data_IF_233134098309
#
_entry.id   IF_233134098309
#
_cell.length_a   1.000
_cell.length_b   1.000
_cell.length_c   1.000
_cell.angle_alpha   90.00
_cell.angle_beta   90.00
_cell.angle_gamma   90.00
#
_symmetry.space_group_name_H-M   'P 1'
#
loop_
_entity.id
_entity.type
_entity.pdbx_description
1 polymer ?
#
# COMPACT_ATOMS: atom_id res chain seq x y z
N UNK A 1 -11.22 -1.86 6.95
CA UNK A 1 -10.40 -0.90 8.02
C UNK A 1 -10.30 -0.75 9.45
N UNK A 2 -11.10 -1.91 9.65
CA UNK A 2 -11.11 -2.18 11.31
C UNK A 2 -9.87 -2.84 11.65
N UNK A 3 -9.12 -3.74 10.81
CA UNK A 3 -7.72 -4.93 11.08
C UNK A 3 -6.81 -3.68 10.86
N UNK A 4 -6.80 -2.96 9.64
CA UNK A 4 -5.80 -1.76 9.30
C UNK A 4 -5.63 -0.73 10.53
N UNK A 5 -6.87 -0.44 11.07
CA UNK A 5 -6.36 0.41 12.27
C UNK A 5 -5.84 -0.18 13.37
N UNK A 6 -6.36 -1.44 13.66
CA UNK A 6 -5.44 -1.99 14.87
C UNK A 6 -4.39 -2.46 14.93
N UNK A 7 -3.98 -2.78 13.40
CA UNK A 7 -2.36 -3.56 13.13
C UNK A 7 -1.56 -2.10 12.91
N UNK A 8 -1.83 -1.41 12.06
CA UNK A 8 -1.09 0.01 11.61
C UNK A 8 -0.59 0.90 12.36
N UNK A 9 0.65 0.83 12.76
CA UNK A 9 1.94 1.51 13.83
C UNK A 9 1.72 0.48 14.73
N UNK A 10 1.35 -0.56 15.18
CA UNK A 10 1.76 -1.62 15.87
C UNK A 10 3.46 -2.04 16.17
N UNK A 11 4.60 -1.41 16.77
CA UNK A 11 5.73 -1.64 16.60
C UNK A 11 5.84 -2.93 17.38
N UNK A 12 5.29 -3.92 17.97
CA UNK A 12 5.45 -5.65 17.91
C UNK A 12 4.97 -6.29 16.70
N UNK A 13 4.12 -6.22 15.91
CA UNK A 13 4.16 -6.21 14.21
C UNK A 13 5.28 -5.95 13.61
N UNK A 14 5.76 -5.01 13.71
CA UNK A 14 6.99 -4.19 13.01
C UNK A 14 7.69 -5.35 13.37
N UNK A 15 8.58 -5.84 14.41
CA UNK A 15 9.40 -6.16 15.21
C UNK A 15 9.46 -7.83 14.70
N UNK A 16 7.87 -8.64 14.60
CA UNK A 16 7.93 -9.70 14.10
C UNK A 16 7.91 -10.19 12.85
N UNK A 17 7.73 -8.64 11.81
CA UNK A 17 8.09 -9.10 10.56
C UNK A 17 9.31 -9.38 10.25
N UNK A 18 10.12 -8.08 10.84
CA UNK A 18 11.36 -7.97 11.18
C UNK A 18 12.17 -8.94 11.12
N UNK A 19 12.03 -9.93 12.29
CA UNK A 19 12.70 -11.10 13.48
C UNK A 19 12.04 -12.49 12.54
N UNK A 20 11.63 -12.01 11.39
CA UNK A 20 11.12 -13.62 11.22
C UNK A 20 11.71 -13.22 8.90
N UNK A 21 12.48 -13.33 8.50
CA UNK A 21 12.99 -13.54 7.51
C UNK A 21 12.40 -14.55 6.31
N UNK A 22 10.98 -15.21 6.55
CA UNK A 22 9.85 -15.86 5.56
C UNK A 22 9.00 -14.87 5.10
N UNK A 23 8.83 -13.97 6.35
CA UNK A 23 7.73 -12.96 6.37
C UNK A 23 8.14 -11.59 5.34
N UNK A 24 9.82 -11.47 5.52
CA UNK A 24 10.01 -10.67 4.68
C UNK A 24 10.33 -10.56 3.61
N UNK A 25 11.00 -11.79 3.14
CA UNK A 25 10.88 -12.56 2.10
C UNK A 25 9.39 -12.48 0.79
N UNK A 26 8.55 -12.70 1.86
CA UNK A 26 7.14 -12.78 1.43
C UNK A 26 6.53 -11.51 0.84
N UNK A 27 7.06 -10.22 1.70
CA UNK A 27 6.34 -8.98 1.33
C UNK A 27 6.99 -8.46 0.37
N UNK A 28 8.96 -8.88 -0.04
CA UNK A 28 9.37 -8.61 -0.78
C UNK A 28 8.57 -8.93 -2.37
N UNK A 29 8.12 -10.55 -2.42
CA UNK A 29 7.64 -11.19 -3.44
C UNK A 29 6.44 -10.37 -3.60
N UNK A 30 5.63 -9.86 -2.71
CA UNK A 30 4.36 -9.89 -2.97
C UNK A 30 4.23 -7.96 -4.07
N UNK A 31 5.32 -7.55 -3.39
CA UNK A 31 5.88 -5.88 -3.52
C UNK A 31 6.00 -6.26 -5.26
N UNK A 32 7.27 -7.69 -5.87
CA UNK A 32 7.45 -7.66 -6.68
C UNK A 32 6.90 -7.75 -7.58
N UNK A 33 5.46 -8.99 -7.27
CA UNK A 33 4.48 -9.01 -8.14
C UNK A 33 3.69 -7.98 -8.35
N UNK A 34 3.02 -7.43 -7.34
CA UNK A 34 2.51 -5.54 -7.37
C UNK A 34 2.58 -4.94 -8.15
N UNK A 35 4.16 -4.97 -8.49
CA UNK A 35 5.19 -4.18 -9.75
C UNK A 35 4.76 -4.83 -10.80
N UNK A 36 5.77 -5.76 -10.58
CA UNK A 36 5.66 -7.04 -12.25
C UNK A 36 7.04 -7.21 -12.59
N UNK A 37 7.41 -7.12 -14.26
CA UNK A 37 8.41 -7.50 -14.57
C UNK A 37 8.66 -6.00 -15.04
N UNK A 38 10.59 -5.48 -14.50
CA UNK A 38 10.89 -4.63 -15.11
C UNK A 38 11.10 -3.09 -14.36
N UNK A 39 10.66 -3.15 -13.08
CA UNK A 39 10.01 -2.07 -12.22
C UNK A 39 11.77 -1.53 -11.68
N UNK A 40 12.23 -0.71 -12.29
CA UNK A 40 13.25 0.24 -12.20
C UNK A 40 12.73 0.85 -10.58
N UNK A 41 13.55 2.05 -9.86
CA UNK A 41 13.69 2.34 -8.94
C UNK A 41 12.70 3.72 -8.63
N UNK A 42 12.30 3.81 -9.62
CA UNK A 42 10.97 4.87 -9.58
C UNK A 42 9.70 3.79 -9.82
N UNK A 43 9.43 3.03 -10.00
CA UNK A 43 8.62 1.60 -9.94
C UNK A 43 8.10 1.26 -8.49
N UNK A 44 9.32 1.22 -7.82
CA UNK A 44 9.74 1.08 -6.34
C UNK A 44 8.85 2.09 -5.26
N UNK A 45 8.97 3.33 -5.93
CA UNK A 45 8.48 4.80 -5.05
C UNK A 45 7.20 4.60 -5.23
N UNK A 46 6.68 4.20 -6.38
CA UNK A 46 5.38 4.76 -6.87
C UNK A 46 4.38 3.67 -6.41
N UNK A 47 4.76 2.63 -6.20
CA UNK A 47 3.95 1.42 -5.24
C UNK A 47 4.23 1.73 -3.79
N UNK A 48 5.42 2.56 -3.02
CA UNK A 48 5.36 2.54 -1.92
C UNK A 48 4.78 3.45 -1.66
N UNK A 49 4.12 4.49 -2.21
CA UNK A 49 3.66 5.95 -2.22
C UNK A 49 2.23 5.31 -1.91
N UNK A 50 1.84 4.53 -3.10
CA UNK A 50 0.24 4.17 -3.09
C UNK A 50 -0.31 3.71 -1.83
N UNK A 51 0.25 2.50 -1.56
CA UNK A 51 0.31 1.38 -0.92
C UNK A 51 0.48 2.38 0.36
N UNK A 52 1.28 3.09 0.55
CA UNK A 52 1.26 4.15 1.96
C UNK A 52 0.05 4.82 2.17
N UNK A 53 -0.03 5.65 0.94
CA UNK A 53 -1.54 6.44 0.55
C UNK A 53 -2.83 5.33 1.01
N UNK A 54 -2.85 4.24 0.38
CA UNK A 54 -4.20 3.71 0.88
C UNK A 54 -3.64 3.80 2.43
N UNK A 55 -3.11 2.96 3.21
CA UNK A 55 -3.09 2.50 4.23
C UNK A 55 -3.16 3.82 5.27
N UNK A 56 -2.85 4.71 4.68
CA UNK A 56 -3.08 6.00 5.97
C UNK A 56 -4.59 6.38 5.34
N UNK A 57 -5.13 6.63 4.76
CA UNK A 57 -6.58 6.31 3.96
C UNK A 57 -7.65 6.09 4.85
N UNK A 58 -7.40 4.48 5.30
CA UNK A 58 -8.16 3.69 5.93
C UNK A 58 -7.99 3.92 7.35
N UNK A 59 -7.08 4.46 7.67
CA UNK A 59 -7.02 4.79 9.54
C UNK A 59 -7.35 6.32 9.41
N UNK A 60 -7.15 7.36 8.65
CA UNK A 60 -7.37 8.34 8.83
C UNK A 60 -8.76 9.17 9.45
N UNK A 61 -8.85 9.64 10.86
CA UNK A 61 -9.91 10.60 11.17
C UNK A 61 -10.58 11.32 10.34
N UNK A 62 -9.98 11.60 9.33
CA UNK A 62 -10.57 12.83 8.55
C UNK A 62 -11.47 12.45 8.07
N UNK A 63 -11.54 10.54 7.41
CA UNK A 63 -12.50 10.22 6.55
C UNK A 63 -13.45 8.94 7.18
N UNK A 64 -13.73 9.47 8.31
CA UNK A 64 -14.69 8.43 8.96
C UNK A 64 -16.02 8.31 8.75
N UNK A 65 -16.30 9.35 8.18
CA UNK A 65 -17.81 9.66 8.04
C UNK A 65 -17.66 8.74 6.80
N UNK A 66 -17.03 9.12 5.66
CA UNK A 66 -17.06 8.17 4.52
C UNK A 66 -17.23 6.73 4.28
N UNK A 67 -18.11 6.31 3.75
CA UNK A 67 -18.81 4.48 3.43
C UNK A 67 -17.89 3.85 2.91
N UNK A 68 -17.09 2.56 3.04
CA UNK A 68 -16.38 1.70 3.17
C UNK A 68 -16.38 1.64 1.31
N UNK A 69 -17.53 1.83 0.57
CA UNK A 69 -17.88 1.69 -0.59
C UNK A 69 -17.24 2.77 -1.05
N UNK A 70 -17.35 4.42 -1.03
CA UNK A 70 -17.40 6.05 -1.19
C UNK A 70 -15.61 5.50 -0.96
N UNK A 71 -15.21 5.17 -0.11
CA UNK A 71 -13.97 5.18 0.01
C UNK A 71 -13.03 4.10 -0.91
N UNK A 72 -13.34 3.26 -1.03
CA UNK A 72 -12.88 2.00 -2.13
C UNK A 72 -13.05 2.25 -3.55
N UNK A 73 -14.09 3.38 -4.05
CA UNK A 73 -14.23 3.68 -5.25
C UNK A 73 -13.21 4.73 -5.55
N UNK A 74 -13.59 5.87 -4.49
CA UNK A 74 -12.13 7.16 -4.88
C UNK A 74 -10.76 6.95 -4.40
N UNK A 75 -10.41 5.71 -3.79
CA UNK A 75 -9.06 5.68 -3.85
C UNK A 75 -8.45 4.34 -5.10
N UNK A 76 -9.36 3.63 -5.37
CA UNK A 76 -9.29 3.08 -6.87
C UNK A 76 -9.39 4.11 -8.06
N UNK A 77 -10.20 5.04 -8.35
CA UNK A 77 -10.43 5.89 -9.10
C UNK A 77 -8.84 6.91 -9.12
N UNK A 78 -8.10 7.28 -8.32
CA UNK A 78 -6.95 8.20 -7.53
C UNK A 78 -5.95 7.10 -7.87
N UNK A 79 -5.81 5.99 -7.63
CA UNK A 79 -4.42 5.23 -7.98
C UNK A 79 -4.48 4.88 -9.61
N UNK A 80 -5.70 4.37 -9.86
CA UNK A 80 -5.84 4.24 -11.30
C UNK A 80 -5.66 5.66 -12.42
N UNK A 81 -5.76 6.80 -11.86
CA UNK A 81 -5.70 7.90 -12.44
C UNK A 81 -3.83 8.71 -12.51
N UNK A 82 -3.16 8.30 -10.97
CA UNK A 82 -1.54 8.14 -10.72
C UNK A 82 -1.06 7.85 -11.63
N UNK A 83 -1.66 6.14 -12.04
CA UNK A 83 -0.79 5.01 -12.72
C UNK A 83 -0.72 5.11 -14.06
N UNK A 84 -2.02 5.90 -14.80
CA UNK A 84 -1.85 5.81 -16.00
C UNK A 84 -1.21 7.03 -16.57
N UNK A 85 -0.49 8.36 -15.91
CA UNK A 85 0.29 9.13 -16.47
C UNK A 85 1.57 8.47 -16.29
N UNK A 86 2.33 7.91 -15.67
CA UNK A 86 3.49 7.34 -15.25
C UNK A 86 4.13 6.18 -16.26
N UNK A 87 5.15 6.28 -17.70
CA UNK A 87 5.72 6.13 -18.24
C UNK A 87 6.58 5.45 -17.00
N UNK A 88 6.83 4.84 -15.78
CA UNK A 88 7.47 4.40 -15.54
C UNK A 88 7.37 2.76 -14.64
N UNK A 89 7.00 2.42 -15.91
CA UNK A 89 6.72 0.63 -16.08
C UNK A 89 7.38 0.52 -17.64
N UNK A 90 8.45 1.35 -18.04
CA UNK A 90 8.95 0.82 -19.00
C UNK A 90 10.08 -0.06 -18.72
#
# INVERSE_FOLDING_TARGET
RRWAAVLNGDPALDSLIESRADLTELIGRYTDLLLGAGHGPAGRVIISMVTKGIQGAVTDKAVQDVSDDDLHQTLLAAVQQLLRTASFFE
#
